data_IF_882964945862
#
_entry.id   IF_882964945862
#
_cell.length_a   1.000
_cell.length_b   1.000
_cell.length_c   1.000
_cell.angle_alpha   90.00
_cell.angle_beta   90.00
_cell.angle_gamma   90.00
#
_symmetry.space_group_name_H-M   'P 1'
#
loop_
_entity.id
_entity.type
_entity.pdbx_description
1 polymer ?
#
# COMPACT_ATOMS: atom_id res chain seq x y z
N UNK A 1 11.82 -4.42 3.89
CA UNK A 1 12.19 -3.11 2.99
C UNK A 1 10.95 -3.25 1.89
N UNK A 2 10.07 -1.76 1.73
CA UNK A 2 8.93 -2.12 0.74
C UNK A 2 9.74 -0.44 -0.30
N UNK A 3 9.51 -1.10 -1.22
CA UNK A 3 9.65 -0.09 -2.36
C UNK A 3 8.39 0.06 -3.23
N UNK A 4 7.62 1.02 -2.49
CA UNK A 4 6.39 1.48 -3.40
C UNK A 4 7.18 2.43 -4.69
N UNK A 5 5.94 2.70 -5.69
CA UNK A 5 6.25 3.87 -7.03
C UNK A 5 7.12 4.95 -6.49
N UNK A 6 7.03 5.35 -5.36
CA UNK A 6 7.60 6.54 -5.10
C UNK A 6 8.71 6.08 -4.57
N UNK A 7 9.23 5.22 -3.90
CA UNK A 7 11.15 4.80 -3.13
C UNK A 7 11.56 4.14 -4.16
N UNK A 8 11.05 3.60 -5.47
CA UNK A 8 11.76 2.68 -6.19
C UNK A 8 12.43 3.58 -7.43
N UNK A 9 11.95 4.71 -7.59
CA UNK A 9 12.69 5.89 -8.64
C UNK A 9 13.64 6.71 -7.97
N UNK A 10 13.16 7.03 -6.24
CA UNK A 10 14.30 7.34 -5.35
C UNK A 10 15.72 6.58 -5.45
N UNK A 11 15.53 5.40 -5.38
CA UNK A 11 16.58 4.33 -5.28
C UNK A 11 17.56 4.33 -6.53
N UNK A 12 16.65 3.78 -7.38
CA UNK A 12 17.36 3.78 -8.97
C UNK A 12 18.01 5.01 -9.20
N UNK A 13 17.89 5.97 -8.75
CA UNK A 13 18.10 7.53 -8.79
C UNK A 13 19.59 7.63 -8.28
N UNK A 14 19.43 7.12 -6.49
CA UNK A 14 20.04 7.45 -5.51
C UNK A 14 21.61 6.20 -5.92
N UNK A 15 21.21 5.20 -6.64
CA UNK A 15 22.17 4.23 -6.76
C UNK A 15 22.35 4.00 -7.93
N UNK A 16 22.34 4.18 -9.05
CA UNK A 16 22.48 4.05 -10.55
C UNK A 16 22.28 5.19 -11.66
N UNK A 17 21.95 6.33 -10.33
CA UNK A 17 21.73 7.55 -11.44
C UNK A 17 20.51 7.47 -12.38
N UNK A 18 20.09 6.82 -12.68
CA UNK A 18 19.17 6.64 -13.35
C UNK A 18 17.87 7.16 -13.10
N UNK A 19 17.37 8.46 -13.78
CA UNK A 19 16.34 9.14 -13.30
C UNK A 19 14.61 8.65 -14.56
N UNK A 20 14.09 8.82 -13.83
CA UNK A 20 13.06 8.09 -14.16
C UNK A 20 11.91 7.98 -13.46
N UNK A 21 10.66 8.45 -14.16
CA UNK A 21 9.12 8.65 -13.69
C UNK A 21 8.80 8.19 -13.06
N UNK A 22 8.55 7.72 -11.75
CA UNK A 22 7.37 7.38 -11.17
C UNK A 22 6.20 6.39 -12.05
N UNK A 23 5.87 7.07 -12.63
CA UNK A 23 4.48 6.50 -13.84
C UNK A 23 5.09 5.60 -15.11
N UNK A 24 6.57 5.95 -15.58
CA UNK A 24 6.75 4.69 -16.32
C UNK A 24 7.70 3.92 -15.77
N UNK A 25 7.99 4.04 -14.57
CA UNK A 25 8.78 2.74 -14.06
C UNK A 25 7.64 2.19 -14.00
N UNK A 26 6.20 2.20 -13.19
CA UNK A 26 5.09 1.57 -13.31
C UNK A 26 4.66 0.78 -14.52
N UNK A 27 4.93 1.08 -15.45
CA UNK A 27 4.45 0.91 -16.41
C UNK A 27 5.57 -0.23 -17.14
N UNK A 28 6.69 -0.12 -17.02
CA UNK A 28 7.90 -0.98 -17.11
C UNK A 28 7.96 -2.07 -16.17
N UNK A 29 7.73 -2.20 -14.97
CA UNK A 29 7.53 -3.23 -13.97
C UNK A 29 6.10 -4.33 -14.48
N UNK A 30 5.04 -3.72 -14.38
CA UNK A 30 3.85 -4.22 -15.44
C UNK A 30 4.65 -4.91 -16.50
N UNK A 31 5.29 -4.86 -17.41
CA UNK A 31 5.36 -5.42 -18.56
C UNK A 31 6.07 -6.56 -18.19
N UNK A 32 7.53 -6.60 -17.56
CA UNK A 32 8.75 -6.91 -16.67
C UNK A 32 7.62 -7.99 -16.20
N UNK A 33 6.23 -8.10 -15.77
CA UNK A 33 5.55 -8.79 -14.48
C UNK A 33 6.20 -8.35 -13.01
N UNK A 34 6.56 -7.88 -12.51
CA UNK A 34 7.48 -7.28 -11.98
C UNK A 34 6.44 -6.89 -10.34
N UNK A 35 5.80 -6.95 -8.99
CA UNK A 35 4.91 -6.56 -8.47
C UNK A 35 5.87 -5.57 -7.01
N UNK A 36 5.34 -4.48 -7.06
CA UNK A 36 5.58 -3.62 -5.77
C UNK A 36 4.59 -4.13 -4.42
N UNK A 37 5.05 -5.16 -4.11
CA UNK A 37 3.98 -5.47 -2.52
C UNK A 37 3.91 -3.78 -1.49
N UNK A 38 3.16 -3.05 -2.08
CA UNK A 38 2.92 -2.37 -1.19
C UNK A 38 1.79 -2.57 -0.16
N UNK A 39 2.23 -2.44 0.97
CA UNK A 39 0.66 -3.27 2.02
C UNK A 39 -0.35 -2.49 1.84
N UNK A 40 -1.33 -2.76 1.23
CA UNK A 40 -2.44 -1.50 1.52
C UNK A 40 -2.87 -1.58 3.14
N UNK A 41 -2.46 -0.92 4.07
CA UNK A 41 -3.40 -0.85 5.19
C UNK A 41 -4.46 -1.31 5.13
N UNK A 42 -4.92 -2.55 6.15
CA UNK A 42 -6.48 -3.29 6.10
C UNK A 42 -7.16 -2.41 6.22
N UNK A 43 -8.30 -2.08 5.86
CA UNK A 43 -9.68 -1.54 6.40
C UNK A 43 -9.97 -1.55 7.77
N UNK A 44 -9.89 -0.38 8.33
CA UNK A 44 -9.92 -0.62 10.17
C UNK A 44 -11.55 -1.35 10.29
N UNK A 45 -11.68 -2.51 10.60
CA UNK A 45 -13.13 -3.00 11.08
C UNK A 45 -13.76 -2.44 12.03
N UNK A 46 -15.07 -2.02 11.58
CA UNK A 46 -16.43 -1.26 11.94
C UNK A 46 -16.13 -1.62 13.89
N UNK A 47 -15.63 -1.21 14.76
CA UNK A 47 -15.99 -1.30 16.38
C UNK A 47 -17.67 -1.01 16.58
N UNK A 48 -18.01 -2.42 16.48
CA UNK A 48 -19.61 -2.52 16.73
C UNK A 48 -19.43 -2.76 18.39
N UNK A 49 -20.51 -1.35 19.36
CA UNK A 49 -20.53 -1.72 20.30
C UNK A 49 -21.61 -2.51 20.86
N UNK A 50 -21.16 -4.04 21.08
CA UNK A 50 -22.52 -4.57 21.70
C UNK A 50 -22.44 -4.72 22.85
N UNK A 51 -22.35 -3.41 23.29
CA UNK A 51 -22.82 -3.54 24.96
C UNK A 51 -24.28 -2.83 24.90
N UNK A 52 -25.12 -3.22 24.53
CA UNK A 52 -26.55 -3.01 25.25
C UNK A 52 -27.44 -4.01 25.41
N UNK A 53 -27.42 -3.21 26.61
CA UNK A 53 -27.54 -4.04 27.66
C UNK A 53 -29.52 -4.10 27.51
N UNK A 54 -30.34 -5.43 27.15
CA UNK A 54 -31.72 -4.84 27.06
C UNK A 54 -31.69 -5.05 28.63
N UNK A 55 -32.59 -4.19 28.91
CA UNK A 55 -33.54 -4.26 30.42
C UNK A 55 -34.62 -5.14 30.67
N UNK A 56 -34.60 -5.83 30.41
CA UNK A 56 -36.02 -7.14 30.68
C UNK A 56 -37.42 -6.40 31.27
N UNK A 57 -38.02 -6.47 30.32
CA UNK A 57 -39.54 -5.67 30.84
C UNK A 57 -40.35 -6.80 31.19
N UNK A 58 -40.05 -7.37 32.59
CA UNK A 58 -41.17 -8.61 33.06
C UNK A 58 -41.45 -8.36 34.60
#
# INVERSE_FOLDING_TARGET
>A
MRYGRRRLPKYLFLTYNIKVNPRTLGNYMKRLNLFTFVRRKNRQKEHKNTNVKFVDLV
#
